data_IF_566629179837
#
_entry.id   IF_566629179837
#
_cell.length_a   1.000
_cell.length_b   1.000
_cell.length_c   1.000
_cell.angle_alpha   90.00
_cell.angle_beta   90.00
_cell.angle_gamma   90.00
#
_symmetry.space_group_name_H-M   'P 1'
#
loop_
_entity.id
_entity.type
_entity.pdbx_description
1 polymer ?
#
# COMPACT_ATOMS: atom_id res chain seq x y z
N UNK A 1 12.75 29.33 45.44
CA UNK A 1 12.02 28.98 44.40
C UNK A 1 12.36 28.02 43.33
N UNK A 2 11.87 26.39 43.32
CA UNK A 2 12.37 25.83 42.39
C UNK A 2 12.15 26.23 40.93
N UNK A 3 12.18 26.36 40.17
CA UNK A 3 12.16 26.92 38.56
C UNK A 3 11.63 25.78 37.97
N UNK A 4 10.91 25.05 37.85
CA UNK A 4 10.18 23.68 36.91
C UNK A 4 10.05 23.66 35.35
N UNK A 5 10.91 23.00 34.65
CA UNK A 5 10.35 23.41 33.07
C UNK A 5 9.44 21.85 32.69
N UNK A 6 8.68 23.17 31.72
CA UNK A 6 7.43 22.55 31.49
C UNK A 6 7.92 21.04 30.55
N UNK A 7 7.28 19.72 31.33
CA UNK A 7 7.49 18.17 30.93
C UNK A 7 8.67 17.73 32.01
N UNK A 8 8.91 18.29 33.21
CA UNK A 8 9.41 17.46 34.16
C UNK A 8 9.09 16.63 34.96
N UNK A 9 9.28 15.42 34.86
CA UNK A 9 8.66 14.27 35.86
C UNK A 9 9.17 14.22 36.84
N UNK A 10 8.73 14.28 38.17
CA UNK A 10 9.67 14.64 39.70
C UNK A 10 8.89 13.54 40.34
N UNK A 11 8.11 12.44 39.86
CA UNK A 11 7.91 11.10 40.52
C UNK A 11 6.97 10.59 39.81
N UNK A 12 7.08 9.15 40.15
CA UNK A 12 6.18 8.14 39.76
C UNK A 12 5.80 7.04 40.72
N UNK A 13 4.29 7.65 40.68
CA UNK A 13 3.69 6.59 41.25
C UNK A 13 3.08 5.09 40.76
N UNK A 14 3.38 3.95 41.55
CA UNK A 14 3.02 2.69 41.08
C UNK A 14 1.47 2.56 41.78
N UNK A 15 0.48 1.93 40.58
CA UNK A 15 -0.82 1.83 40.67
C UNK A 15 -0.88 0.84 42.08
N UNK A 16 -1.91 1.25 42.73
CA UNK A 16 -2.43 0.51 44.00
C UNK A 16 -3.77 -0.69 43.34
N UNK A 17 -3.63 -1.99 44.01
CA UNK A 17 -3.92 -2.70 43.41
C UNK A 17 -4.99 -2.93 44.84
N UNK A 18 -6.21 -2.60 44.39
CA UNK A 18 -7.50 -3.49 45.82
C UNK A 18 -7.39 -4.86 46.01
N UNK A 19 -6.84 -4.85 47.25
CA UNK A 19 -7.05 -5.96 48.21
C UNK A 19 -8.10 -6.07 48.73
N UNK A 20 -9.10 -6.58 48.71
CA UNK A 20 -10.53 -6.27 49.89
C UNK A 20 -10.29 -6.34 51.44
N UNK A 21 -10.81 -6.02 51.61
CA UNK A 21 -10.74 -5.21 53.07
C UNK A 21 -10.01 -3.87 53.63
N UNK A 22 -10.57 -2.65 53.44
CA UNK A 22 -11.01 -1.77 54.23
C UNK A 22 -9.76 -1.23 55.23
N UNK A 23 -8.19 -1.46 54.69
CA UNK A 23 -7.74 -0.40 54.97
C UNK A 23 -6.74 0.16 53.93
N UNK A 24 -6.40 1.61 54.36
CA UNK A 24 -5.66 2.33 53.27
C UNK A 24 -4.26 1.77 53.70
N UNK A 25 -3.27 1.41 52.12
CA UNK A 25 -1.88 0.96 52.44
C UNK A 25 -1.25 2.84 52.34
N UNK A 26 -0.28 2.74 53.21
CA UNK A 26 0.20 4.09 53.28
C UNK A 26 1.28 3.50 51.75
N UNK A 27 1.33 4.67 51.28
CA UNK A 27 2.19 5.09 50.08
C UNK A 27 3.47 5.62 50.63
N UNK A 28 4.89 4.60 50.10
CA UNK A 28 6.03 4.73 50.39
C UNK A 28 6.47 5.76 49.23
N UNK A 29 7.32 7.33 49.17
CA UNK A 29 7.56 7.93 47.89
C UNK A 29 9.32 7.47 48.17
N UNK A 30 9.45 6.73 47.11
CA UNK A 30 11.25 6.65 46.47
C UNK A 30 11.71 8.18 45.95
N UNK A 31 12.55 9.27 46.19
CA UNK A 31 13.00 9.95 45.74
C UNK A 31 14.02 9.71 44.87
N UNK A 32 14.14 9.32 43.49
CA UNK A 32 14.72 8.90 42.27
C UNK A 32 15.19 10.34 42.38
N UNK A 33 16.57 11.15 42.63
CA UNK A 33 17.24 12.10 41.93
C UNK A 33 18.24 11.22 41.02
N UNK A 34 17.49 11.25 39.14
CA UNK A 34 18.05 10.86 38.59
C UNK A 34 18.12 12.27 37.75
N UNK A 35 19.34 13.21 37.65
CA UNK A 35 19.55 13.47 36.51
C UNK A 35 19.14 12.85 35.22
N UNK A 36 17.78 13.45 34.32
CA UNK A 36 17.67 13.02 33.05
C UNK A 36 18.53 13.54 32.36
N UNK A 37 20.06 13.20 32.01
CA UNK A 37 20.51 13.74 30.55
C UNK A 37 19.88 13.62 29.78
N UNK A 38 18.90 14.83 29.24
CA UNK A 38 18.62 15.05 28.00
C UNK A 38 19.78 15.01 26.80
N UNK A 39 20.72 13.59 26.76
CA UNK A 39 21.39 13.32 25.69
C UNK A 39 21.41 12.14 25.87
N UNK A 40 19.83 11.35 26.07
CA UNK A 40 19.62 10.62 25.13
C UNK A 40 19.29 10.83 24.06
N UNK A 41 20.46 10.16 23.03
CA UNK A 41 20.71 10.54 21.40
C UNK A 41 19.19 9.75 20.90
N UNK A 42 17.77 10.22 20.64
CA UNK A 42 17.32 9.71 19.69
C UNK A 42 17.90 10.11 18.88
N UNK A 43 18.44 9.09 18.17
CA UNK A 43 18.71 9.09 16.71
C UNK A 43 17.54 9.38 15.47
N UNK A 44 17.85 10.43 15.43
CA UNK A 44 17.04 11.21 14.61
C UNK A 44 17.08 9.79 13.34
N UNK A 45 16.16 8.94 13.25
CA UNK A 45 16.23 8.14 11.91
C UNK A 45 15.95 8.63 10.47
N UNK A 46 16.83 8.23 9.92
CA UNK A 46 16.68 9.75 8.95
C UNK A 46 16.25 9.01 7.79
N UNK A 47 14.68 9.51 7.16
CA UNK A 47 13.36 8.83 6.53
C UNK A 47 13.99 8.16 5.17
N UNK A 48 15.59 9.15 5.04
CA UNK A 48 15.94 8.38 3.82
C UNK A 48 16.78 6.77 4.27
N UNK A 49 17.19 6.38 5.24
CA UNK A 49 17.60 4.57 5.52
C UNK A 49 16.27 4.08 5.70
N UNK A 50 15.12 4.29 5.52
CA UNK A 50 14.43 3.38 5.19
C UNK A 50 14.38 3.11 3.60
N UNK A 51 14.67 4.18 2.32
CA UNK A 51 14.81 3.98 1.43
C UNK A 51 15.89 3.36 1.14
N UNK A 52 15.48 2.01 -0.25
CA UNK A 52 16.88 1.65 -1.21
C UNK A 52 17.70 2.57 -2.27
N UNK A 53 18.72 3.34 -1.19
CA UNK A 53 19.48 4.49 -1.49
C UNK A 53 20.50 3.83 -1.86
N UNK A 54 20.76 2.21 -2.17
CA UNK A 54 22.08 1.95 -2.69
C UNK A 54 22.72 2.16 -4.31
N UNK A 55 21.86 2.32 -5.09
CA UNK A 55 21.83 2.69 -6.20
C UNK A 55 21.43 3.61 -7.00
N UNK A 56 21.44 4.95 -5.98
CA UNK A 56 21.66 6.38 -6.49
C UNK A 56 22.82 6.86 -6.10
N UNK A 57 23.34 7.20 -7.61
CA UNK A 57 24.66 7.87 -7.67
C UNK A 57 24.63 9.32 -7.64
N UNK A 58 23.92 9.99 -6.52
CA UNK A 58 24.30 11.32 -5.86
C UNK A 58 25.11 11.47 -5.59
N UNK A 59 25.81 13.17 -5.22
CA UNK A 59 26.58 13.63 -4.27
C UNK A 59 25.94 13.98 -3.67
N UNK A 60 26.89 14.56 -2.09
CA UNK A 60 26.89 14.75 -0.97
C UNK A 60 25.71 15.54 -1.25
N UNK A 61 25.89 16.72 -1.87
CA UNK A 61 25.14 17.99 -1.62
C UNK A 61 23.69 17.22 -1.99
N UNK A 62 23.91 16.58 -3.08
CA UNK A 62 22.42 15.48 -3.71
C UNK A 62 21.79 15.16 -2.80
N UNK A 63 22.57 14.62 -1.83
CA UNK A 63 21.75 13.32 -1.30
C UNK A 63 21.77 14.58 0.54
N UNK A 64 21.97 15.47 1.10
CA UNK A 64 21.47 16.35 1.38
C UNK A 64 20.06 16.80 1.07
N UNK A 65 20.23 17.17 0.16
CA UNK A 65 18.74 17.48 -0.52
C UNK A 65 17.27 17.11 -0.33
N UNK A 66 17.51 15.83 -0.87
CA UNK A 66 16.99 14.57 -0.67
C UNK A 66 16.83 14.22 0.94
N UNK A 67 17.61 14.05 1.42
CA UNK A 67 17.32 14.04 3.17
C UNK A 67 16.06 14.92 3.84
N UNK A 68 16.82 16.01 2.96
CA UNK A 68 15.18 17.40 3.61
C UNK A 68 13.86 17.23 3.01
N UNK A 69 14.00 16.72 1.57
CA UNK A 69 13.22 16.55 0.88
C UNK A 69 12.03 15.62 1.65
N UNK A 70 12.69 14.00 1.66
CA UNK A 70 12.20 13.08 2.54
C UNK A 70 11.60 13.44 3.84
N UNK A 71 11.96 14.06 4.81
CA UNK A 71 12.11 15.00 6.20
C UNK A 71 10.65 15.90 6.22
N UNK A 72 10.66 16.44 5.09
CA UNK A 72 9.53 17.65 4.55
C UNK A 72 8.35 16.55 4.37
N UNK A 73 8.59 15.32 4.13
CA UNK A 73 7.10 14.74 3.91
C UNK A 73 6.95 13.50 4.53
N UNK A 74 7.85 13.65 5.49
CA UNK A 74 7.52 12.38 6.05
C UNK A 74 5.84 12.06 6.82
N UNK A 75 5.19 12.49 6.77
CA UNK A 75 3.89 12.51 6.93
C UNK A 75 3.04 11.88 5.95
N UNK A 76 3.87 11.95 4.64
CA UNK A 76 3.57 10.77 3.08
C UNK A 76 4.34 9.35 3.44
N UNK A 77 5.38 9.26 4.32
CA UNK A 77 6.14 8.13 4.20
C UNK A 77 5.20 7.04 5.30
N UNK A 78 4.86 5.73 5.09
CA UNK A 78 4.63 5.02 5.85
C UNK A 78 5.75 4.55 6.97
N UNK A 79 5.43 4.52 8.12
CA UNK A 79 5.84 3.34 9.37
C UNK A 79 5.91 2.82 9.49
N UNK A 80 5.03 1.83 9.32
CA UNK A 80 4.95 0.48 9.20
C UNK A 80 3.64 0.25 7.72
N UNK A 81 3.49 -1.08 8.33
CA UNK A 81 2.54 -2.00 7.05
C UNK A 81 0.92 -1.42 7.32
N UNK A 82 0.42 -0.85 8.99
CA UNK A 82 -0.56 -0.81 9.23
C UNK A 82 -0.60 0.68 9.12
N UNK A 83 0.38 1.59 8.59
CA UNK A 83 0.48 3.07 9.02
C UNK A 83 -0.39 3.47 7.30
N UNK A 84 -1.63 3.23 7.17
CA UNK A 84 -2.35 2.91 6.20
C UNK A 84 -2.57 4.66 5.44
N UNK A 85 -2.61 5.05 4.65
CA UNK A 85 -3.22 6.34 4.17
C UNK A 85 -4.86 6.81 4.46
N UNK A 86 -5.56 7.92 3.90
CA UNK A 86 -6.86 7.82 4.23
C UNK A 86 -6.78 8.93 3.06
N UNK A 87 -7.73 8.63 2.32
CA UNK A 87 -8.27 9.67 1.21
C UNK A 87 -9.25 9.89 1.22
N UNK A 88 -9.97 10.93 0.80
CA UNK A 88 -11.19 11.46 0.94
C UNK A 88 -12.09 11.66 -0.33
N UNK A 89 -10.85 11.89 -1.43
CA UNK A 89 -10.78 12.67 -2.92
C UNK A 89 -12.23 11.55 -3.39
N UNK A 90 -12.00 10.21 -3.42
CA UNK A 90 -12.95 9.33 -4.15
C UNK A 90 -13.36 7.89 -3.21
N UNK A 91 -14.90 7.82 -3.49
CA UNK A 91 -15.46 6.27 -2.95
C UNK A 91 -15.12 5.31 -3.73
N UNK A 92 -15.44 4.34 -3.62
CA UNK A 92 -15.52 3.14 -3.93
C UNK A 92 -16.70 2.25 -4.02
N UNK A 93 -17.88 2.90 -5.14
CA UNK A 93 -19.09 2.11 -5.30
C UNK A 93 -19.30 1.01 -6.08
N UNK A 94 -20.47 -0.09 -5.88
CA UNK A 94 -20.76 -1.46 -6.57
C UNK A 94 -22.07 -1.29 -7.39
N UNK A 95 -22.21 -1.16 -8.31
CA UNK A 95 -23.54 -0.71 -8.98
C UNK A 95 -23.51 -2.10 -9.46
N UNK A 96 -24.96 -3.02 -9.30
CA UNK A 96 -25.14 -4.21 -9.31
C UNK A 96 -25.88 -4.21 -10.44
N UNK A 97 -26.25 -5.43 -11.47
CA UNK A 97 -27.12 -5.74 -12.72
C UNK A 97 -28.42 -5.66 -11.79
N UNK A 98 -28.53 -6.96 -10.70
CA UNK A 98 -29.75 -6.92 -9.81
C UNK A 98 -29.49 -7.50 -8.28
N UNK A 99 -30.29 -6.54 -7.68
CA UNK A 99 -30.36 -6.91 -6.29
C UNK A 99 -30.86 -7.80 -6.07
N UNK A 100 -29.97 -8.95 -6.00
CA UNK A 100 -30.34 -10.33 -4.97
C UNK A 100 -28.90 -10.85 -4.39
N UNK A 101 -29.07 -11.09 -3.03
CA UNK A 101 -28.15 -11.39 -2.42
C UNK A 101 -27.55 -12.40 -2.29
N UNK A 102 -26.25 -12.28 -2.23
CA UNK A 102 -25.69 -13.99 -2.52
C UNK A 102 -24.84 -14.40 -1.06
N UNK A 103 -25.17 -15.71 -0.92
CA UNK A 103 -24.49 -16.50 0.48
C UNK A 103 -23.72 -17.57 -0.20
N UNK A 104 -22.51 -17.57 -0.05
CA UNK A 104 -21.58 -18.33 -0.67
C UNK A 104 -21.42 -19.00 0.89
N UNK A 105 -20.89 -20.59 0.39
CA UNK A 105 -21.04 -21.46 1.88
C UNK A 105 -19.61 -21.13 2.53
N UNK A 106 -19.26 -21.02 3.63
CA UNK A 106 -18.25 -20.92 4.04
C UNK A 106 -16.88 -22.06 4.16
N UNK A 107 -15.55 -21.59 4.64
CA UNK A 107 -14.99 -22.37 4.16
C UNK A 107 -14.48 -22.99 6.10
N UNK A 108 -14.83 -24.00 5.91
CA UNK A 108 -14.30 -24.95 7.27
C UNK A 108 -12.88 -24.57 7.48
N UNK A 109 -12.54 -24.22 8.71
CA UNK A 109 -10.84 -23.66 8.52
C UNK A 109 -10.62 -23.71 10.32
N UNK A 110 -9.24 -24.62 10.50
CA UNK A 110 -9.21 -25.70 12.08
C UNK A 110 -8.25 -25.09 12.64
N UNK A 111 -7.61 -25.38 13.49
CA UNK A 111 -6.76 -25.67 14.21
C UNK A 111 -5.81 -24.13 14.19
N UNK A 112 -4.40 -24.48 14.04
CA UNK A 112 -4.02 -22.98 14.20
C UNK A 112 -4.12 -22.12 12.88
N UNK A 113 -4.44 -22.70 11.61
CA UNK A 113 -4.92 -21.22 10.77
C UNK A 113 -6.09 -20.84 11.11
N UNK A 114 -7.17 -21.49 12.04
CA UNK A 114 -8.33 -20.67 12.50
C UNK A 114 -7.78 -19.70 13.17
N UNK A 115 -6.59 -19.80 14.38
CA UNK A 115 -6.14 -18.67 15.17
C UNK A 115 -5.76 -17.85 14.42
N UNK A 116 -5.14 -18.07 13.10
CA UNK A 116 -4.22 -16.44 12.64
C UNK A 116 -5.26 -15.83 12.08
N UNK A 117 -5.75 -16.56 11.06
CA UNK A 117 -7.38 -15.96 11.16
C UNK A 117 -7.70 -14.62 12.00
N UNK A 118 -8.28 -15.34 12.90
CA UNK A 118 -8.55 -14.63 14.14
C UNK A 118 -7.71 -13.14 14.38
N UNK A 119 -6.72 -13.55 14.56
CA UNK A 119 -5.65 -12.53 15.04
C UNK A 119 -5.53 -11.59 13.61
N UNK A 120 -5.30 -11.78 12.33
CA UNK A 120 -5.30 -10.79 11.64
C UNK A 120 -6.94 -10.12 11.29
N UNK A 121 -8.38 -10.78 11.14
CA UNK A 121 -9.03 -10.42 11.72
C UNK A 121 -9.42 -9.26 12.52
N UNK A 122 -8.77 -9.15 13.69
CA UNK A 122 -8.83 -8.56 14.56
C UNK A 122 -8.05 -7.26 14.59
N UNK A 123 -6.84 -7.23 13.76
CA UNK A 123 -5.98 -6.39 13.44
C UNK A 123 -6.85 -5.58 12.52
N UNK A 124 -7.50 -6.20 11.58
CA UNK A 124 -7.76 -5.44 10.31
C UNK A 124 -9.25 -4.60 11.21
N UNK A 125 -9.79 -5.37 12.27
CA UNK A 125 -10.85 -4.46 12.73
C UNK A 125 -10.15 -3.50 13.76
N UNK A 126 -9.16 -3.42 14.03
CA UNK A 126 -8.64 -2.54 14.69
C UNK A 126 -8.00 -1.03 13.83
N UNK A 127 -7.65 -1.37 13.07
CA UNK A 127 -6.90 -0.80 11.69
C UNK A 127 -7.99 -0.18 10.80
N UNK A 128 -9.67 -0.18 11.22
CA UNK A 128 -10.72 0.63 10.91
C UNK A 128 -11.13 -0.12 9.11
N UNK A 129 -10.99 -1.15 9.01
CA UNK A 129 -10.55 -1.96 7.16
C UNK A 129 -11.82 -2.79 7.43
N UNK A 130 -12.54 -3.35 8.41
CA UNK A 130 -13.33 -4.20 8.45
C UNK A 130 -14.19 -3.99 9.53
N UNK A 131 -15.60 -4.47 9.82
CA UNK A 131 -16.33 -4.12 11.18
C UNK A 131 -17.54 -5.55 10.76
N UNK A 132 -17.61 -5.83 12.30
CA UNK A 132 -18.97 -6.60 12.51
C UNK A 132 -20.05 -6.61 11.21
N UNK A 133 -20.95 -7.41 10.81
CA UNK A 133 -21.99 -7.09 9.33
C UNK A 133 -23.10 -8.59 9.87
N UNK A 134 -24.23 -7.42 9.74
CA UNK A 134 -25.57 -7.49 9.36
C UNK A 134 -26.07 -7.85 8.34
N UNK A 135 -25.28 -7.98 7.35
CA UNK A 135 -25.67 -7.65 5.88
C UNK A 135 -26.67 -9.43 5.62
N UNK A 136 -26.92 -9.09 4.52
CA UNK A 136 -27.85 -10.65 3.78
C UNK A 136 -26.83 -11.00 2.76
N UNK A 137 -25.57 -9.88 2.51
CA UNK A 137 -24.86 -10.66 2.00
C UNK A 137 -23.51 -11.57 2.09
N UNK A 138 -23.27 -12.56 1.62
CA UNK A 138 -21.84 -13.14 2.30
C UNK A 138 -20.83 -13.90 1.34
N UNK A 139 -19.66 -13.30 0.62
CA UNK A 139 -18.59 -13.69 0.27
C UNK A 139 -18.17 -14.73 1.23
N UNK A 140 -17.33 -15.99 0.56
CA UNK A 140 -16.68 -16.68 1.16
C UNK A 140 -14.68 -16.13 1.47
N UNK A 141 -14.36 -16.33 2.68
CA UNK A 141 -13.19 -15.79 3.02
C UNK A 141 -12.34 -16.81 2.49
N UNK A 142 -11.28 -16.94 2.00
CA UNK A 142 -10.01 -17.73 1.67
C UNK A 142 -8.73 -17.62 2.14
N UNK A 143 -8.14 -18.52 2.48
CA UNK A 143 -6.76 -18.10 3.60
C UNK A 143 -5.93 -18.51 2.60
N UNK A 144 -4.63 -17.55 2.13
CA UNK A 144 -3.85 -18.18 1.13
C UNK A 144 -2.53 -17.46 1.57
N UNK A 145 -1.87 -18.98 1.55
CA UNK A 145 -0.17 -18.91 2.11
C UNK A 145 0.57 -17.60 1.35
N UNK A 146 1.39 -16.73 1.97
CA UNK A 146 2.14 -16.45 1.14
C UNK A 146 4.01 -17.40 0.82
N UNK A 147 3.80 -16.96 -0.30
CA UNK A 147 5.63 -17.94 -0.30
C UNK A 147 6.68 -17.61 0.31
N UNK A 148 6.52 -16.52 1.21
CA UNK A 148 7.55 -15.97 1.96
C UNK A 148 7.37 -16.26 3.10
N UNK A 149 5.90 -17.13 3.77
CA UNK A 149 5.30 -17.52 4.90
C UNK A 149 4.27 -16.57 5.17
N UNK A 150 3.59 -16.82 6.24
CA UNK A 150 2.77 -15.70 6.57
C UNK A 150 1.50 -16.19 6.05
N UNK A 151 0.10 -15.60 6.23
CA UNK A 151 -0.73 -15.78 6.04
C UNK A 151 -1.66 -14.87 5.04
N UNK A 152 -2.61 -14.43 3.54
CA UNK A 152 -3.26 -13.79 3.25
C UNK A 152 -4.70 -13.76 3.27
N UNK A 153 -5.59 -13.13 3.54
CA UNK A 153 -6.83 -13.13 3.80
C UNK A 153 -7.51 -13.10 2.46
N UNK A 154 -7.94 -13.45 1.74
CA UNK A 154 -8.67 -13.48 0.41
C UNK A 154 -10.24 -13.44 0.40
N UNK A 155 -10.86 -12.41 -0.05
CA UNK A 155 -12.63 -12.77 -0.46
C UNK A 155 -12.45 -13.16 -1.55
N UNK A 156 -13.75 -14.02 -1.39
CA UNK A 156 -13.62 -14.58 -2.98
C UNK A 156 -15.19 -13.53 -3.25
N UNK A 157 -14.93 -12.89 -3.91
CA UNK A 157 -16.37 -12.06 -4.74
C UNK A 157 -16.17 -12.48 -6.47
N UNK A 158 -15.97 -13.43 -6.68
CA UNK A 158 -16.56 -13.94 -8.02
C UNK A 158 -17.68 -13.72 -8.31
N UNK A 159 -18.85 -14.05 -7.34
CA UNK A 159 -20.05 -14.46 -7.63
C UNK A 159 -20.69 -12.75 -7.33
N UNK A 160 -20.31 -12.36 -6.55
CA UNK A 160 -20.45 -10.53 -6.20
C UNK A 160 -19.96 -9.73 -7.65
N UNK A 161 -18.67 -9.85 -8.20
CA UNK A 161 -18.16 -9.52 -9.12
C UNK A 161 -19.23 -9.88 -10.33
N UNK A 162 -19.93 -10.80 -10.56
CA UNK A 162 -20.29 -11.53 -11.90
C UNK A 162 -21.92 -10.60 -11.96
N UNK A 163 -22.20 -10.25 -10.64
CA UNK A 163 -23.68 -9.22 -10.69
C UNK A 163 -23.22 -7.71 -10.76
N UNK A 164 -22.01 -7.44 -10.80
CA UNK A 164 -21.13 -5.72 -10.47
C UNK A 164 -21.42 -5.71 -12.19
N UNK A 165 -21.94 -3.96 -12.45
CA UNK A 165 -21.77 -3.84 -13.89
C UNK A 165 -20.25 -3.46 -13.74
N UNK A 166 -19.30 -3.59 -15.04
CA UNK A 166 -18.02 -3.38 -15.27
C UNK A 166 -17.51 -1.83 -15.41
N UNK A 167 -16.49 -1.44 -14.65
CA UNK A 167 -16.41 -0.66 -15.42
C UNK A 167 -14.79 -0.41 -16.22
N UNK A 168 -15.60 0.16 -17.48
CA UNK A 168 -14.74 0.62 -18.39
C UNK A 168 -13.64 1.43 -18.58
N UNK A 169 -13.26 2.00 -17.47
CA UNK A 169 -12.43 2.93 -17.07
C UNK A 169 -10.65 2.48 -17.90
N UNK A 170 -10.61 3.83 -18.73
CA UNK A 170 -9.12 2.98 -19.61
C UNK A 170 -8.12 3.26 -18.72
N UNK A 171 -7.03 2.27 -19.13
CA UNK A 171 -5.60 2.31 -18.00
C UNK A 171 -4.97 2.59 -19.30
N UNK A 172 -3.85 3.53 -18.50
CA UNK A 172 -3.05 4.14 -19.24
C UNK A 172 -2.20 3.06 -20.26
N UNK A 173 -2.16 3.63 -21.60
CA UNK A 173 -0.96 2.58 -22.21
C UNK A 173 0.37 2.69 -22.19
N UNK A 174 1.26 1.33 -21.87
CA UNK A 174 2.35 1.54 -21.42
C UNK A 174 3.16 2.12 -22.84
N UNK A 175 2.96 1.49 -24.34
CA UNK A 175 3.30 1.85 -25.62
C UNK A 175 3.34 3.62 -25.05
N UNK A 176 2.64 4.11 -25.00
CA UNK A 176 2.45 5.56 -25.01
C UNK A 176 3.53 6.13 -23.77
N UNK A 177 3.96 5.91 -22.43
CA UNK A 177 4.60 5.83 -21.35
C UNK A 177 6.19 5.62 -22.06
N UNK A 178 6.41 4.96 -23.09
CA UNK A 178 7.63 4.71 -23.64
C UNK A 178 8.03 5.79 -24.13
N UNK A 179 7.06 6.40 -25.02
CA UNK A 179 7.85 7.91 -26.28
C UNK A 179 7.67 8.40 -25.42
N UNK A 180 7.05 8.96 -23.53
CA UNK A 180 7.72 10.20 -23.14
C UNK A 180 8.89 10.07 -22.08
N UNK A 181 9.62 8.70 -22.21
CA UNK A 181 10.41 8.48 -21.37
C UNK A 181 11.91 9.38 -21.95
N UNK A 182 11.98 9.23 -23.20
CA UNK A 182 13.12 10.16 -24.72
C UNK A 182 13.58 11.09 -23.33
N UNK A 183 14.51 11.54 -23.22
CA UNK A 183 15.67 12.14 -22.88
C UNK A 183 15.67 12.24 -21.15
N UNK A 184 14.71 11.43 -20.71
CA UNK A 184 14.95 11.63 -19.17
C UNK A 184 16.20 10.18 -19.05
N UNK A 185 16.97 10.99 -17.61
CA UNK A 185 17.98 10.18 -17.09
C UNK A 185 17.70 9.27 -15.75
N UNK A 186 17.05 10.49 -15.27
CA UNK A 186 16.45 9.94 -13.36
C UNK A 186 15.36 9.44 -13.45
N UNK A 187 15.29 8.20 -13.04
CA UNK A 187 13.72 7.65 -12.69
C UNK A 187 13.41 7.68 -11.09
N UNK A 188 12.55 7.77 -10.66
CA UNK A 188 11.87 7.18 -9.09
C UNK A 188 10.80 6.78 -9.58
N UNK A 189 11.05 5.44 -8.07
CA UNK A 189 9.79 4.59 -8.84
C UNK A 189 9.14 4.67 -7.21
N UNK A 190 7.58 5.12 -6.81
CA UNK A 190 6.50 5.11 -5.68
C UNK A 190 5.84 3.67 -5.82
N UNK A 191 5.55 3.10 -4.68
CA UNK A 191 4.63 2.55 -4.49
C UNK A 191 4.13 2.79 -3.35
N UNK A 192 2.82 2.85 -3.16
CA UNK A 192 1.76 2.95 -2.28
C UNK A 192 1.58 1.94 -1.40
N UNK A 193 1.53 2.28 0.09
CA UNK A 193 1.11 1.49 0.89
C UNK A 193 -0.43 0.87 1.24
N UNK A 194 -0.76 -0.60 0.87
CA UNK A 194 -1.42 -1.30 0.95
C UNK A 194 -2.73 -0.38 0.34
N UNK A 195 -2.72 -0.42 -1.16
CA UNK A 195 -2.94 0.81 -1.90
C UNK A 195 -4.85 1.23 -2.18
N UNK A 196 -4.95 -0.31 -1.87
CA UNK A 196 -7.24 -0.05 -2.06
C UNK A 196 -7.30 0.08 -0.50
N UNK A 197 -6.94 -0.17 0.46
CA UNK A 197 -7.28 0.44 2.23
C UNK A 197 -7.31 1.98 1.85
N UNK A 198 -6.66 2.98 1.45
CA UNK A 198 -6.50 3.81 1.32
C UNK A 198 -7.67 4.88 0.73
N UNK A 199 -8.76 3.71 0.34
CA UNK A 199 -10.06 4.50 -0.24
C UNK A 199 -11.43 3.53 0.49
N UNK A 200 -11.77 4.45 0.57
CA UNK A 200 -13.07 4.16 1.64
C UNK A 200 -14.44 3.31 0.34
N UNK A 201 -15.00 2.68 0.79
CA UNK A 201 -16.48 2.16 0.58
C UNK A 201 -17.43 3.47 0.60
N UNK A 202 -18.30 3.53 -0.76
CA UNK A 202 -19.58 4.06 -0.44
C UNK A 202 -20.43 3.16 0.64
N UNK A 203 -21.06 4.09 1.27
CA UNK A 203 -21.96 3.28 2.28
C UNK A 203 -22.98 2.91 2.19
N UNK A 204 -23.55 2.40 0.98
CA UNK A 204 -24.59 1.70 0.20
C UNK A 204 -24.14 0.60 -0.23
N UNK A 205 -22.56 0.44 -0.76
CA UNK A 205 -21.58 -0.36 -1.29
C UNK A 205 -20.91 -1.74 0.16
N UNK A 206 -20.90 -1.07 0.95
CA UNK A 206 -20.31 -1.37 2.01
C UNK A 206 -21.09 -3.07 2.61
N UNK A 207 -22.73 -3.00 2.56
CA UNK A 207 -23.16 -4.29 3.00
C UNK A 207 -22.76 -5.45 1.70
N UNK A 208 -22.27 -4.97 0.63
CA UNK A 208 -22.23 -5.65 -0.82
C UNK A 208 -20.61 -6.81 -0.20
N UNK A 209 -19.86 -5.90 -0.01
CA UNK A 209 -18.80 -6.46 0.93
C UNK A 209 -18.41 -7.64 1.85
N UNK A 210 -19.66 -8.22 2.37
CA UNK A 210 -19.72 -8.65 3.49
C UNK A 210 -19.27 -10.70 3.58
N UNK A 211 -18.70 -10.94 4.33
CA UNK A 211 -17.72 -11.85 4.21
C UNK A 211 -17.83 -12.99 5.64
N UNK A 212 -18.33 -13.83 5.12
CA UNK A 212 -18.68 -14.79 6.84
C UNK A 212 -17.08 -15.43 6.82
N UNK A 213 -16.64 -16.16 8.15
CA UNK A 213 -15.60 -16.95 8.85
C UNK A 213 -16.81 -18.21 9.86
N UNK A 214 -16.25 -19.03 9.93
CA UNK A 214 -16.72 -19.92 10.77
C UNK A 214 -17.44 -19.40 12.24
N UNK A 215 -17.04 -18.67 12.61
CA UNK A 215 -17.73 -17.74 14.02
C UNK A 215 -18.40 -15.97 13.69
N UNK A 216 -18.26 -15.21 12.81
CA UNK A 216 -18.10 -13.96 12.69
C UNK A 216 -18.58 -13.96 11.25
N UNK A 217 -19.19 -12.71 10.93
CA UNK A 217 -19.46 -12.30 10.26
C UNK A 217 -19.10 -10.78 9.24
N UNK A 218 -18.32 -9.92 9.17
CA UNK A 218 -18.10 -9.07 8.26
C UNK A 218 -18.09 -8.44 7.39
N UNK A 219 -17.87 -6.93 7.29
CA UNK A 219 -17.87 -6.40 5.99
C UNK A 219 -17.13 -4.86 6.07
N UNK A 220 -16.40 -5.00 4.81
CA UNK A 220 -15.30 -3.96 4.31
C UNK A 220 -16.31 -2.28 4.80
N UNK A 221 -15.30 -1.35 5.69
CA UNK A 221 -15.37 0.38 5.49
C UNK A 221 -14.51 0.61 4.49
N UNK A 222 -13.15 -0.02 4.23
CA UNK A 222 -12.45 0.10 2.87
C UNK A 222 -11.90 -0.65 1.92
N UNK A 223 -11.58 0.30 0.72
CA UNK A 223 -12.24 -1.12 -0.72
C UNK A 223 -10.84 -2.41 -0.75
N UNK A 224 -11.67 -3.50 -0.75
CA UNK A 224 -11.35 -4.65 -0.69
C UNK A 224 -10.57 -5.26 -1.52
N UNK A 225 -9.53 -5.79 -1.62
CA UNK A 225 -8.67 -6.41 -2.84
C UNK A 225 -9.97 -7.65 -3.40
N UNK A 226 -9.84 -8.10 -4.78
CA UNK A 226 -10.66 -8.89 -5.41
C UNK A 226 -12.02 -8.53 -6.33
N UNK A 227 -12.28 -6.98 -5.81
CA UNK A 227 -13.37 -6.64 -6.49
C UNK A 227 -13.21 -6.27 -7.96
N UNK A 228 -13.73 -6.53 -8.81
CA UNK A 228 -13.48 -6.58 -10.27
C UNK A 228 -13.22 -4.88 -11.12
N UNK A 229 -13.50 -3.96 -10.07
CA UNK A 229 -13.57 -2.53 -10.57
C UNK A 229 -12.75 -1.73 -9.67
N UNK A 230 -11.80 -2.63 -8.29
CA UNK A 230 -10.94 -1.70 -7.64
C UNK A 230 -10.14 -0.92 -8.48
N UNK A 231 -9.07 -1.65 -9.32
CA UNK A 231 -8.27 -1.51 -10.30
C UNK A 231 -8.89 0.06 -11.14
N UNK A 232 -10.07 -0.16 -11.51
CA UNK A 232 -10.13 1.03 -12.30
C UNK A 232 -10.83 2.34 -11.44
N UNK A 233 -11.60 1.69 -10.10
CA UNK A 233 -11.60 2.76 -9.04
C UNK A 233 -9.93 3.81 -8.64
N UNK A 234 -9.36 3.09 -8.62
CA UNK A 234 -7.74 3.56 -8.10
C UNK A 234 -7.10 3.75 -8.89
N UNK A 235 -7.33 3.93 -10.39
CA UNK A 235 -6.86 4.61 -11.64
C UNK A 235 -7.52 6.14 -11.48
N UNK A 236 -8.28 5.99 -11.41
CA UNK A 236 -9.39 7.26 -11.52
C UNK A 236 -9.15 8.62 -9.76
N UNK A 237 -8.67 7.59 -9.05
CA UNK A 237 -8.00 8.03 -7.67
C UNK A 237 -6.75 8.88 -8.12
N UNK A 238 -6.09 8.22 -8.76
CA UNK A 238 -4.64 8.95 -9.30
C UNK A 238 -4.41 9.54 -10.43
N UNK A 239 -5.35 9.14 -11.29
CA UNK A 239 -5.34 10.68 -12.38
C UNK A 239 -6.10 12.00 -11.88
N UNK A 240 -6.98 12.06 -10.73
CA UNK A 240 -7.28 13.21 -9.88
C UNK A 240 -6.21 13.33 -9.22
N UNK A 241 -5.68 12.79 -8.41
CA UNK A 241 -4.11 13.25 -7.40
C UNK A 241 -3.31 14.21 -8.45
N UNK A 242 -2.86 12.81 -9.39
CA UNK A 242 -2.00 13.73 -10.42
C UNK A 242 -2.79 14.62 -11.13
N UNK A 243 -3.34 14.68 -11.29
CA UNK A 243 -4.37 16.32 -12.41
C UNK A 243 -3.08 17.11 -12.57
N UNK A 244 -2.39 16.99 -13.92
CA UNK A 244 -1.53 18.21 -14.18
C UNK A 244 -0.44 17.85 -14.67
N UNK A 245 0.50 16.90 -14.04
CA UNK A 245 1.67 16.40 -14.44
C UNK A 245 1.09 15.77 -15.63
N UNK A 246 2.38 16.19 -16.60
CA UNK A 246 2.51 15.71 -17.63
C UNK A 246 3.27 14.37 -18.02
N UNK A 247 3.50 13.41 -18.69
CA UNK A 247 3.85 12.12 -18.98
C UNK A 247 5.17 12.20 -19.20
N UNK A 248 5.82 13.32 -19.14
CA UNK A 248 7.10 13.40 -18.68
C UNK A 248 8.02 13.63 -17.69
N UNK A 249 6.90 14.33 -16.95
CA UNK A 249 7.30 14.08 -15.38
C UNK A 249 6.87 12.82 -14.10
N UNK A 250 5.48 12.38 -14.66
CA UNK A 250 5.00 11.56 -13.92
C UNK A 250 4.29 10.36 -14.65
N UNK A 251 4.34 9.16 -14.68
CA UNK A 251 3.79 8.23 -15.14
C UNK A 251 2.83 7.21 -13.87
N UNK A 252 1.35 7.01 -14.17
CA UNK A 252 1.24 6.22 -12.80
C UNK A 252 0.35 5.54 -13.58
N UNK A 253 0.34 3.88 -13.13
CA UNK A 253 -0.35 2.98 -13.79
C UNK A 253 -0.77 1.94 -12.38
N UNK A 254 -2.11 2.65 -12.30
CA UNK A 254 -3.12 1.82 -10.96
C UNK A 254 -1.78 2.61 -9.51
N UNK A 255 -1.60 1.79 -8.77
CA UNK A 255 -0.44 2.11 -7.46
C UNK A 255 0.62 2.06 -7.78
N UNK A 256 1.08 1.79 -9.38
CA UNK A 256 2.75 2.17 -9.31
C UNK A 256 2.83 3.81 -10.25
N UNK A 257 3.99 3.79 -9.51
CA UNK A 257 4.33 5.87 -9.94
C UNK A 257 5.54 6.07 -10.38
N UNK A 258 6.08 6.12 -11.36
CA UNK A 258 7.18 6.67 -12.25
C UNK A 258 7.64 8.02 -12.66
N UNK A 259 8.44 8.54 -11.58
CA UNK A 259 8.40 10.27 -11.82
C UNK A 259 10.04 9.92 -12.53
N UNK A 260 9.89 10.83 -13.65
CA UNK A 260 11.14 11.09 -14.67
C UNK A 260 11.39 12.89 -14.70
N UNK A 261 12.69 12.85 -14.91
CA UNK A 261 13.92 14.12 -15.21
C UNK A 261 14.86 13.52 -16.15
N UNK A 262 15.59 14.67 -16.54
CA UNK A 262 16.34 15.27 -17.38
C UNK A 262 17.61 15.03 -16.59
N UNK A 263 17.55 15.73 -15.77
CA UNK A 263 18.33 16.74 -14.76
C UNK A 263 18.39 15.92 -13.22
N UNK A 264 18.94 16.20 -12.21
CA UNK A 264 18.61 16.13 -10.47
C UNK A 264 18.02 17.31 -10.33
N UNK A 265 17.88 18.20 -10.90
CA UNK A 265 17.17 19.37 -10.00
C UNK A 265 15.99 19.20 -10.96
N UNK A 266 15.26 18.93 -12.25
CA UNK A 266 14.37 18.69 -12.52
C UNK A 266 13.44 17.37 -12.10
N UNK A 267 14.24 16.45 -11.74
CA UNK A 267 13.88 15.62 -11.54
C UNK A 267 13.09 15.36 -9.54
N UNK A 268 13.99 16.26 -9.00
CA UNK A 268 13.94 16.69 -7.69
C UNK A 268 12.70 17.22 -7.21
N UNK A 269 12.65 18.23 -8.61
CA UNK A 269 11.28 19.04 -8.32
C UNK A 269 10.27 18.09 -8.77
N UNK A 270 10.05 17.58 -9.34
CA UNK A 270 8.82 16.79 -9.92
C UNK A 270 8.50 15.69 -9.17
N UNK A 271 9.61 15.09 -8.26
CA UNK A 271 9.26 14.06 -7.13
C UNK A 271 8.87 14.97 -6.04
N UNK A 272 8.89 16.30 -5.81
CA UNK A 272 8.78 16.92 -4.56
C UNK A 272 7.39 17.50 -4.61
N UNK A 273 6.90 17.39 -5.75
CA UNK A 273 5.42 17.78 -6.23
C UNK A 273 4.76 17.03 -6.42
N UNK A 274 4.92 15.47 -6.86
CA UNK A 274 4.31 14.22 -7.01
C UNK A 274 4.05 14.17 -5.29
N UNK A 275 5.29 14.25 -4.52
CA UNK A 275 4.99 13.90 -3.07
C UNK A 275 3.70 14.64 -2.30
N UNK A 276 4.18 16.28 -2.77
CA UNK A 276 2.99 17.41 -2.01
C UNK A 276 1.85 16.49 -2.44
N UNK A 277 1.32 16.18 -3.97
CA UNK A 277 0.04 16.30 -3.90
C UNK A 277 -0.28 14.56 -3.39
N UNK A 278 0.19 13.55 -2.95
CA UNK A 278 0.47 12.45 -1.98
C UNK A 278 -0.14 13.18 -0.85
N UNK A 279 0.55 13.58 -0.15
CA UNK A 279 0.65 14.27 1.19
C UNK A 279 -0.60 15.06 1.49
N UNK A 280 -1.52 15.86 0.27
CA UNK A 280 -2.48 16.51 0.38
C UNK A 280 -3.66 15.71 0.15
N UNK A 281 -3.71 14.19 -0.36
CA UNK A 281 -4.63 13.55 -0.74
C UNK A 281 -4.58 12.39 0.32
N UNK A 282 -3.61 12.32 1.25
CA UNK A 282 -3.47 11.53 2.37
C UNK A 282 -3.26 9.98 2.17
N UNK A 283 -2.22 10.43 1.06
CA UNK A 283 -1.41 8.51 0.25
C UNK A 283 -0.80 8.92 0.64
N UNK A 284 -0.36 7.68 1.34
CA UNK A 284 1.22 6.78 1.82
C UNK A 284 1.91 6.24 1.02
N UNK A 285 3.22 6.13 0.93
CA UNK A 285 4.41 5.44 0.00
C UNK A 285 4.90 4.25 1.04
N UNK A 286 5.35 3.44 0.42
CA UNK A 286 5.93 2.72 1.23
C UNK A 286 7.55 2.24 1.03
N UNK A 287 8.14 2.99 1.88
CA UNK A 287 9.62 3.44 1.66
C UNK A 287 10.65 2.03 1.40
N UNK A 288 10.52 1.36 1.47
CA UNK A 288 11.46 0.07 1.18
C UNK A 288 11.17 -0.77 -0.43
N UNK A 289 9.98 -0.36 -0.57
CA UNK A 289 9.68 -0.38 -2.65
C UNK A 289 9.61 0.69 -3.33
N UNK A 290 10.04 2.31 -2.54
CA UNK A 290 10.02 3.28 -3.60
C UNK A 290 11.59 3.20 -3.75
N UNK A 291 12.02 3.31 -5.21
CA UNK A 291 13.26 3.51 -5.85
C UNK A 291 13.51 4.91 -6.26
N UNK A 292 14.54 5.80 -5.25
CA UNK A 292 14.47 7.04 -5.56
C UNK A 292 15.54 7.37 -6.47
N UNK A 293 15.90 8.43 -7.74
CA UNK A 293 17.26 9.41 -7.93
C UNK A 293 18.35 8.00 -9.28
N UNK A 294 17.61 6.71 -9.38
CA UNK A 294 18.10 5.91 -10.40
C UNK A 294 18.19 6.14 -11.44
N UNK A 295 19.62 6.08 -12.38
CA UNK A 295 19.83 5.73 -14.11
C UNK A 295 18.86 4.51 -14.31
N UNK A 296 18.30 3.81 -13.79
CA UNK A 296 17.65 2.81 -14.17
C UNK A 296 16.63 1.69 -13.36
N UNK A 297 15.01 1.48 -13.40
CA UNK A 297 14.51 1.07 -12.52
C UNK A 297 13.91 0.15 -13.22
N UNK A 298 13.03 -0.81 -12.16
CA UNK A 298 12.06 -1.64 -12.78
C UNK A 298 10.74 -1.32 -12.65
N UNK A 299 9.50 -0.99 -13.59
CA UNK A 299 8.54 -0.77 -14.08
C UNK A 299 7.42 -1.47 -14.57
N UNK A 300 6.47 -2.16 -13.78
CA UNK A 300 5.41 -2.60 -14.98
C UNK A 300 5.63 -4.11 -15.55
N UNK A 301 7.00 -4.93 -15.31
CA UNK A 301 7.89 -5.42 -15.72
C UNK A 301 8.50 -5.44 -16.95
N UNK A 302 9.17 -4.17 -16.66
CA UNK A 302 10.54 -3.76 -17.57
C UNK A 302 11.22 -2.90 -16.69
N UNK A 303 12.64 -2.91 -17.76
CA UNK A 303 13.64 -2.14 -17.17
C UNK A 303 13.20 -1.04 -17.77
N UNK A 304 13.36 -0.01 -17.20
CA UNK A 304 13.37 1.55 -17.97
C UNK A 304 14.58 2.27 -17.47
N UNK A 305 14.94 2.82 -18.21
CA UNK A 305 16.03 3.42 -18.29
C UNK A 305 16.38 5.04 -19.28
N UNK A 306 17.72 5.76 -20.02
CA UNK A 306 17.74 6.14 -20.42
C UNK A 306 18.01 6.19 -21.71
N UNK A 307 18.47 4.57 -22.15
CA UNK A 307 18.36 4.12 -23.40
C UNK A 307 16.88 3.75 -23.88
N UNK A 308 15.46 3.77 -23.14
CA UNK A 308 14.66 3.21 -23.41
C UNK A 308 13.54 2.10 -22.35
N UNK A 309 12.96 1.51 -22.76
CA UNK A 309 12.57 0.36 -22.26
C UNK A 309 12.63 -1.06 -22.08
N UNK A 310 13.68 -1.80 -22.08
CA UNK A 310 13.84 -2.96 -22.19
C UNK A 310 13.15 -4.15 -21.28
N UNK A 311 12.22 -5.20 -21.78
CA UNK A 311 11.38 -6.28 -20.81
C UNK A 311 12.10 -6.88 -19.66
N UNK A 312 11.93 -7.05 -18.60
CA UNK A 312 12.69 -7.72 -17.43
C UNK A 312 12.87 -9.15 -18.15
N UNK A 313 14.61 -8.97 -17.49
CA UNK A 313 15.35 -10.50 -17.84
C UNK A 313 14.66 -11.68 -17.55
N UNK A 314 13.94 -11.40 -16.27
CA UNK A 314 13.13 -12.73 -15.73
C UNK A 314 11.94 -13.22 -16.61
N UNK A 315 11.55 -12.24 -16.84
CA UNK A 315 9.99 -12.36 -18.20
C UNK A 315 10.81 -13.33 -19.76
N UNK A 316 11.91 -12.53 -20.05
CA UNK A 316 12.58 -12.72 -21.26
C UNK A 316 12.67 -14.69 -20.85
N UNK A 317 13.77 -14.71 -19.68
CA UNK A 317 14.13 -16.22 -19.35
C UNK A 317 12.51 -17.06 -19.09
N UNK A 318 11.71 -16.84 -18.59
CA UNK A 318 10.16 -17.40 -18.81
C UNK A 318 9.60 -17.92 -19.71
N UNK A 319 9.77 -16.96 -20.95
CA UNK A 319 9.57 -17.24 -22.43
C UNK A 319 10.42 -18.21 -22.90
N UNK A 320 11.50 -18.00 -22.63
CA UNK A 320 12.85 -18.96 -23.73
C UNK A 320 12.80 -19.94 -22.89
N UNK A 321 12.76 -20.47 -21.51
CA UNK A 321 12.37 -21.75 -20.74
C UNK A 321 11.20 -22.40 -20.76
N UNK A 322 10.25 -21.89 -22.00
CA UNK A 322 8.68 -22.00 -21.82
C UNK A 322 8.46 -23.31 -22.45
N UNK A 323 8.28 -24.79 -21.79
CA UNK A 323 8.38 -25.81 -23.05
C UNK A 323 6.82 -25.52 -23.98
N UNK A 324 7.51 -26.07 -24.96
CA UNK A 324 6.59 -25.99 -26.24
C UNK A 324 5.09 -26.42 -25.80
N UNK A 325 3.80 -25.22 -25.75
CA UNK A 325 2.40 -25.58 -24.99
C UNK A 325 1.72 -27.04 -26.27
N UNK A 326 1.49 -28.04 -25.10
CA UNK A 326 0.51 -28.91 -26.11
C UNK A 326 -1.07 -28.77 -25.47
N UNK A 327 -1.01 -28.07 -24.90
CA UNK A 327 -2.13 -27.71 -24.35
C UNK A 327 -2.96 -27.10 -24.39
N UNK A 328 -4.54 -26.60 -24.58
CA UNK A 328 -5.04 -25.31 -24.71
C UNK A 328 -4.75 -24.38 -23.50
N UNK A 329 -4.73 -24.81 -22.25
CA UNK A 329 -4.65 -24.34 -21.22
C UNK A 329 -3.25 -23.70 -21.26
N UNK A 330 -1.99 -24.41 -21.84
CA UNK A 330 -0.68 -24.26 -22.03
C UNK A 330 -0.47 -23.21 -22.54
N UNK A 331 -0.94 -23.05 -24.23
CA UNK A 331 -1.19 -21.66 -25.02
C UNK A 331 -1.61 -20.35 -24.55
N UNK A 332 -2.95 -20.53 -23.56
CA UNK A 332 -3.40 -19.49 -22.77
C UNK A 332 -2.52 -19.14 -22.08
N UNK A 333 -1.78 -19.80 -21.06
CA UNK A 333 -0.85 -19.55 -20.25
C UNK A 333 0.48 -19.03 -20.99
N UNK A 334 1.12 -19.31 -21.84
CA UNK A 334 2.12 -18.82 -22.97
C UNK A 334 1.63 -17.51 -23.50
N UNK A 335 0.13 -17.58 -23.85
CA UNK A 335 -0.47 -16.10 -24.57
C UNK A 335 -0.21 -15.25 -23.41
N UNK A 336 -0.50 -15.19 -22.16
CA UNK A 336 -1.10 -14.43 -21.13
C UNK A 336 -0.03 -13.62 -20.29
N UNK A 337 1.25 -13.13 -21.01
CA UNK A 337 2.20 -12.46 -20.14
C UNK A 337 2.17 -10.84 -19.85
N UNK A 338 1.26 -10.77 -20.55
CA UNK A 338 1.28 -9.02 -21.01
C UNK A 338 1.48 -9.36 -22.54
N UNK A 339 0.51 -8.12 -23.43
CA UNK A 339 0.62 -8.43 -24.89
C UNK A 339 1.96 -8.14 -25.43
N UNK A 340 2.34 -9.43 -25.26
CA UNK A 340 3.42 -9.37 -26.63
C UNK A 340 2.30 -9.57 -27.75
N UNK A 341 2.76 -8.85 -28.75
CA UNK A 341 2.77 -9.60 -29.82
C UNK A 341 3.58 -9.92 -30.61
N UNK A 342 3.79 -11.09 -30.55
CA UNK A 342 5.35 -11.64 -30.99
C UNK A 342 4.54 -11.56 -32.68
N UNK A 343 4.86 -10.81 -33.46
CA UNK A 343 4.89 -11.08 -35.06
C UNK A 343 6.05 -12.22 -35.09
N UNK A 344 5.46 -13.34 -35.57
CA UNK A 344 5.88 -14.53 -35.94
C UNK A 344 6.45 -14.20 -37.39
N UNK A 345 7.58 -13.82 -37.92
CA UNK A 345 7.94 -13.90 -39.06
C UNK A 345 7.36 -15.07 -40.09
#
# INVERSE_FOLDING_TARGET
>A
MIQLKAGTIIAFAQKLVDKNNGELAEASFEWCKKEVNTSENIKSESFMEMFPMDEAKLTSEQNKNVEVLLNKFSKCISLSDNDVGKTSTLSHSIKLTRDTAIKQPIRRINGELAEEVKTQLQQLSEDGIIRPSNSPWSSCMVPIKKRCGGLRLAIDYRLLNNLTVKDSFPLPNLNDAVYNLHGSVFFSTLDLIREYYNVPMDKDSIPLTAFSTSRSHWEFIKMPFGLCNAGATFQRLMNLVLRGFSWSQCICYIDDALILGSTFEEHYNNLHDVLTCLAQHGLKIKPQKCFLFRKAVKFLGYEVSQNGIIPDMKNIEWITSFPKPTTVKNIRVAGNPLDFKIKIK
#
